data_IF_520702697224
#
_entry.id   IF_520702697224
#
_cell.length_a   1.000
_cell.length_b   1.000
_cell.length_c   1.000
_cell.angle_alpha   90.00
_cell.angle_beta   90.00
_cell.angle_gamma   90.00
#
_symmetry.space_group_name_H-M   'P 1'
#
loop_
_entity.id
_entity.type
_entity.pdbx_description
1 polymer ?
#
# COMPACT_ATOMS: atom_id res chain seq x y z
N UNK A 1 0.33 -24.37 -38.81
CA UNK A 1 -0.29 -25.27 -39.79
C UNK A 1 0.26 -26.28 -40.48
N UNK A 2 0.93 -25.88 -41.36
CA UNK A 2 2.23 -26.94 -42.34
C UNK A 2 2.81 -28.20 -41.34
N UNK A 3 3.43 -27.81 -39.86
CA UNK A 3 3.62 -28.83 -39.30
C UNK A 3 3.10 -29.57 -38.96
N UNK A 4 1.48 -29.30 -38.78
CA UNK A 4 0.74 -30.50 -38.26
C UNK A 4 0.46 -31.18 -39.00
N UNK A 5 0.06 -31.14 -40.63
CA UNK A 5 -0.10 -31.47 -41.37
C UNK A 5 0.81 -32.81 -41.95
N UNK A 6 2.43 -32.01 -41.58
CA UNK A 6 3.25 -33.18 -41.67
C UNK A 6 3.32 -34.10 -40.64
N UNK A 7 3.28 -33.94 -39.28
CA UNK A 7 2.78 -34.61 -38.43
C UNK A 7 1.81 -35.73 -38.75
N UNK A 8 1.03 -35.68 -39.13
CA UNK A 8 -0.45 -36.28 -39.16
C UNK A 8 -0.13 -37.40 -40.51
N UNK A 9 0.93 -36.81 -41.37
CA UNK A 9 0.76 -37.69 -42.31
C UNK A 9 1.89 -38.54 -42.43
N UNK A 10 2.93 -38.37 -41.06
CA UNK A 10 4.01 -39.44 -40.86
C UNK A 10 3.06 -40.02 -39.66
N UNK A 11 2.36 -39.77 -38.98
CA UNK A 11 1.72 -41.00 -38.27
C UNK A 11 0.66 -41.92 -39.01
N UNK A 12 -0.04 -41.37 -40.36
CA UNK A 12 -0.56 -42.55 -41.10
C UNK A 12 0.07 -42.86 -42.00
N UNK A 13 1.60 -42.28 -42.38
CA UNK A 13 2.49 -43.08 -43.44
C UNK A 13 3.56 -43.99 -42.59
N UNK A 14 3.58 -43.77 -41.43
CA UNK A 14 4.90 -45.02 -40.99
C UNK A 14 4.55 -46.39 -41.18
N UNK A 15 3.26 -46.61 -40.41
CA UNK A 15 2.57 -47.94 -40.51
C UNK A 15 2.24 -48.77 -42.34
N UNK A 16 2.23 -47.74 -42.81
CA UNK A 16 1.88 -48.41 -44.11
C UNK A 16 3.07 -48.73 -44.60
N UNK A 17 4.60 -48.03 -44.40
CA UNK A 17 6.14 -48.33 -45.00
C UNK A 17 6.49 -49.07 -44.14
N UNK A 18 6.29 -49.64 -42.87
CA UNK A 18 6.23 -50.63 -42.04
C UNK A 18 5.57 -51.43 -42.72
N UNK A 19 4.51 -51.50 -42.94
CA UNK A 19 4.04 -52.92 -43.56
C UNK A 19 4.40 -53.24 -44.55
N UNK A 20 4.58 -52.38 -45.65
CA UNK A 20 5.15 -52.70 -46.78
C UNK A 20 6.88 -53.27 -46.68
N UNK A 21 7.47 -52.45 -45.99
CA UNK A 21 9.31 -53.37 -45.55
C UNK A 21 9.12 -54.72 -45.02
N UNK A 22 7.96 -54.84 -44.07
CA UNK A 22 8.00 -56.26 -43.51
C UNK A 22 7.56 -57.01 -43.90
N UNK A 23 6.47 -56.83 -45.39
CA UNK A 23 5.84 -57.89 -45.91
C UNK A 23 6.37 -57.90 -47.17
N UNK A 24 6.70 -57.76 -47.72
CA UNK A 24 7.41 -57.66 -49.13
C UNK A 24 8.55 -58.12 -48.85
N UNK A 25 9.79 -58.47 -47.64
CA UNK A 25 10.94 -59.11 -47.84
C UNK A 25 10.53 -60.26 -46.28
N UNK A 26 10.45 -61.38 -46.73
CA UNK A 26 10.21 -62.56 -46.03
C UNK A 26 11.80 -63.18 -45.77
N UNK A 27 12.13 -62.96 -44.76
CA UNK A 27 13.23 -63.71 -44.13
C UNK A 27 12.70 -65.09 -44.20
N UNK A 28 13.68 -66.34 -44.65
CA UNK A 28 13.48 -67.38 -44.56
C UNK A 28 13.35 -68.10 -43.14
N UNK A 29 12.59 -68.68 -42.40
CA UNK A 29 12.20 -69.18 -41.53
C UNK A 29 11.64 -68.47 -40.21
N UNK A 30 10.55 -67.81 -40.71
CA UNK A 30 9.52 -67.02 -39.79
C UNK A 30 8.23 -67.55 -40.31
N UNK A 31 7.10 -68.00 -39.59
CA UNK A 31 5.85 -68.28 -40.11
C UNK A 31 5.48 -67.07 -39.71
N UNK A 32 4.90 -66.13 -41.27
CA UNK A 32 4.12 -65.47 -40.74
C UNK A 32 2.62 -65.49 -40.65
N UNK A 33 2.67 -65.16 -38.84
CA UNK A 33 0.99 -65.42 -38.50
C UNK A 33 0.02 -63.97 -38.99
N UNK A 34 -0.74 -64.72 -39.35
CA UNK A 34 -1.61 -63.89 -40.06
C UNK A 34 -2.51 -62.27 -39.32
N UNK A 35 -2.19 -62.57 -38.25
CA UNK A 35 -2.65 -61.92 -36.97
C UNK A 35 -1.62 -61.12 -36.29
N UNK A 36 -0.50 -61.04 -36.66
CA UNK A 36 0.84 -60.53 -36.05
C UNK A 36 1.26 -58.97 -36.83
N UNK A 37 0.16 -58.83 -37.69
CA UNK A 37 0.09 -56.97 -38.29
C UNK A 37 -1.35 -56.30 -37.65
N UNK A 38 -2.02 -57.34 -36.73
CA UNK A 38 -3.48 -56.29 -36.06
C UNK A 38 -3.05 -56.04 -34.57
N UNK A 39 -1.77 -57.01 -34.37
CA UNK A 39 -1.35 -56.50 -32.91
C UNK A 39 -0.13 -55.44 -32.70
N UNK A 40 0.60 -55.41 -34.12
CA UNK A 40 1.33 -54.34 -34.40
C UNK A 40 0.21 -53.65 -34.51
N UNK A 41 -0.73 -53.08 -35.26
CA UNK A 41 -1.45 -51.66 -35.65
C UNK A 41 -2.19 -51.34 -33.94
N UNK A 42 -2.61 -52.46 -33.10
CA UNK A 42 -3.28 -52.44 -31.89
C UNK A 42 -2.11 -51.85 -30.95
N UNK A 43 -0.80 -51.98 -30.74
CA UNK A 43 0.08 -51.50 -30.24
C UNK A 43 0.18 -49.84 -30.83
N UNK A 44 0.68 -50.22 -31.88
CA UNK A 44 0.59 -48.48 -32.48
C UNK A 44 -0.04 -47.42 -32.57
N UNK A 45 -1.45 -48.02 -32.76
CA UNK A 45 -2.48 -46.85 -32.11
C UNK A 45 -2.74 -46.50 -30.56
N UNK A 46 -2.46 -47.66 -29.69
CA UNK A 46 -2.55 -47.45 -28.07
C UNK A 46 -1.18 -46.33 -28.07
N UNK A 47 0.10 -46.43 -28.52
CA UNK A 47 0.97 -45.91 -28.57
C UNK A 47 0.64 -44.07 -28.67
N UNK A 48 0.13 -43.78 -29.95
CA UNK A 48 -0.23 -42.66 -30.49
C UNK A 48 -1.39 -41.90 -29.32
N UNK A 49 -2.90 -42.92 -29.02
CA UNK A 49 -3.69 -42.87 -28.00
C UNK A 49 -2.85 -42.26 -26.71
N UNK A 50 -2.03 -42.63 -26.24
CA UNK A 50 -1.47 -41.91 -24.89
C UNK A 50 -0.83 -40.96 -24.96
N UNK A 51 0.64 -41.22 -26.50
CA UNK A 51 1.29 -39.51 -26.91
C UNK A 51 -0.23 -38.09 -26.61
N UNK A 52 -1.25 -38.60 -27.78
CA UNK A 52 -1.87 -37.74 -27.47
C UNK A 52 -2.74 -37.13 -26.50
N UNK A 53 -3.13 -37.82 -25.48
CA UNK A 53 -3.40 -37.71 -24.06
C UNK A 53 -2.59 -36.97 -23.50
N UNK A 54 -1.38 -37.61 -23.56
CA UNK A 54 -0.26 -36.83 -22.67
C UNK A 54 0.17 -35.28 -23.09
N UNK A 55 0.33 -35.27 -24.75
CA UNK A 55 0.53 -33.55 -24.85
C UNK A 55 -0.88 -32.60 -24.73
N UNK A 56 -2.28 -33.84 -24.52
CA UNK A 56 -3.56 -32.93 -24.08
C UNK A 56 -3.75 -32.14 -22.76
N UNK A 57 -3.21 -33.51 -21.66
CA UNK A 57 -2.58 -32.95 -20.32
C UNK A 57 -1.44 -32.04 -20.25
N UNK A 58 -0.34 -31.79 -21.08
CA UNK A 58 0.95 -30.67 -20.84
C UNK A 58 -0.13 -29.62 -21.50
N UNK A 59 -0.84 -29.43 -22.45
CA UNK A 59 -1.40 -27.97 -22.74
C UNK A 59 -2.12 -27.42 -21.77
N UNK A 60 -2.90 -28.13 -21.18
CA UNK A 60 -3.91 -27.98 -20.23
C UNK A 60 -3.37 -27.40 -19.17
N UNK A 61 -2.39 -28.07 -18.40
CA UNK A 61 -1.20 -27.95 -17.45
C UNK A 61 -0.53 -26.49 -17.74
N UNK A 62 0.14 -26.24 -18.95
CA UNK A 62 0.52 -24.93 -18.95
C UNK A 62 -0.11 -24.11 -19.07
N UNK A 63 -1.49 -24.46 -19.35
CA UNK A 63 -2.54 -23.29 -19.21
C UNK A 63 -3.04 -22.95 -18.14
N UNK A 64 -3.03 -24.13 -17.18
CA UNK A 64 -3.42 -23.62 -15.70
C UNK A 64 -2.32 -22.85 -14.90
N UNK A 65 -1.14 -23.63 -15.14
CA UNK A 65 -0.36 -22.68 -14.63
C UNK A 65 0.06 -21.24 -15.19
N UNK A 66 0.05 -21.27 -16.08
CA UNK A 66 0.07 -19.40 -16.34
C UNK A 66 -1.05 -18.77 -15.50
N UNK A 67 -2.25 -19.34 -15.60
CA UNK A 67 -3.31 -19.07 -14.61
C UNK A 67 -3.42 -18.55 -13.30
N UNK A 68 -2.49 -19.39 -13.05
CA UNK A 68 -2.16 -19.26 -11.36
C UNK A 68 -1.06 -18.61 -11.05
N UNK A 69 0.28 -18.82 -12.18
CA UNK A 69 1.04 -17.68 -12.15
C UNK A 69 0.76 -16.25 -11.73
N UNK A 70 -0.20 -15.86 -12.61
CA UNK A 70 -0.70 -14.73 -12.84
C UNK A 70 -1.35 -14.13 -11.94
N UNK A 71 -1.97 -14.74 -11.07
CA UNK A 71 -3.25 -14.62 -10.16
C UNK A 71 -2.06 -14.50 -8.60
N UNK A 72 -0.54 -15.36 -8.47
CA UNK A 72 0.03 -15.50 -7.69
C UNK A 72 0.60 -14.49 -7.61
N UNK A 73 1.46 -13.57 -8.76
CA UNK A 73 1.69 -11.96 -8.90
C UNK A 73 0.89 -11.02 -9.00
N UNK A 74 -0.18 -11.38 -8.94
CA UNK A 74 -1.42 -9.71 -8.39
C UNK A 74 -1.56 -10.40 -6.76
N UNK A 75 -1.77 -10.85 -6.36
CA UNK A 75 -1.82 -11.09 -4.78
C UNK A 75 -0.56 -10.62 -4.31
N UNK A 76 0.97 -11.21 -4.65
CA UNK A 76 1.76 -10.45 -3.95
C UNK A 76 1.90 -9.13 -4.03
N UNK A 77 1.99 -8.40 -5.53
CA UNK A 77 1.46 -7.23 -5.93
C UNK A 77 0.93 -6.22 -4.62
N UNK A 78 -0.21 -6.84 -4.44
CA UNK A 78 -1.34 -6.19 -4.02
C UNK A 78 -1.07 -6.55 -2.51
N UNK A 79 -0.47 -7.29 -2.13
CA UNK A 79 0.32 -7.48 -0.55
C UNK A 79 1.95 -6.94 -0.38
N UNK A 80 2.79 -6.55 -1.57
CA UNK A 80 3.98 -6.02 -1.72
C UNK A 80 3.05 -4.32 -1.32
N UNK A 81 2.04 -3.93 -1.95
CA UNK A 81 1.79 -2.47 -1.80
C UNK A 81 0.98 -2.46 0.07
N UNK A 82 -0.07 -2.96 0.23
CA UNK A 82 -0.54 -3.19 1.37
C UNK A 82 0.75 -3.27 2.54
N UNK A 83 2.20 -3.53 2.65
CA UNK A 83 3.22 -3.95 3.78
C UNK A 83 3.90 -2.58 3.65
N UNK A 84 3.78 -2.21 2.39
CA UNK A 84 4.40 -0.52 1.93
C UNK A 84 3.35 1.04 2.17
N UNK A 85 2.57 0.33 3.06
CA UNK A 85 1.72 1.45 3.27
C UNK A 85 2.20 2.24 4.52
N UNK A 86 2.34 3.80 4.71
CA UNK A 86 2.71 3.99 6.01
C UNK A 86 1.36 4.89 6.24
N UNK A 87 1.68 5.30 7.60
CA UNK A 87 0.23 6.03 8.68
C UNK A 87 0.83 6.95 9.22
N UNK A 88 -0.18 7.92 9.53
CA UNK A 88 0.70 9.24 10.41
C UNK A 88 -0.57 9.21 11.36
N UNK A 89 0.04 9.33 12.84
CA UNK A 89 -0.36 9.58 14.35
C UNK A 89 -0.49 11.08 13.93
N UNK A 90 -1.75 11.40 14.69
CA UNK A 90 -1.72 13.30 14.66
C UNK A 90 -1.99 12.84 16.01
N UNK A 91 -1.32 14.22 17.04
CA UNK A 91 -1.37 14.57 18.07
C UNK A 91 -1.44 16.31 18.95
N UNK A 92 -3.09 16.54 19.21
CA UNK A 92 -3.01 17.87 19.74
C UNK A 92 -2.16 18.32 20.90
N UNK A 93 -1.57 18.97 20.72
CA UNK A 93 -1.35 19.48 22.36
C UNK A 93 -1.21 20.94 22.33
N UNK A 94 -1.20 21.34 23.95
CA UNK A 94 -0.66 22.92 24.11
C UNK A 94 0.66 22.97 25.06
N UNK A 95 1.51 23.93 24.72
CA UNK A 95 2.44 24.34 25.22
C UNK A 95 3.29 25.27 24.53
N UNK A 96 4.28 26.12 25.56
CA UNK A 96 4.99 27.08 25.03
C UNK A 96 5.35 26.94 23.34
N UNK A 97 5.99 28.34 23.28
CA UNK A 97 6.29 28.26 21.77
C UNK A 97 7.57 27.86 21.23
N UNK A 98 8.53 27.48 22.39
CA UNK A 98 9.78 26.87 21.69
C UNK A 98 9.65 25.48 22.20
N UNK A 99 8.74 24.73 22.39
CA UNK A 99 8.73 23.63 22.75
C UNK A 99 9.89 23.12 23.63
N UNK A 100 10.16 23.94 24.57
CA UNK A 100 11.63 23.59 25.19
C UNK A 100 11.63 22.31 26.82
N UNK A 101 10.27 22.31 26.68
CA UNK A 101 9.40 21.28 27.84
C UNK A 101 8.85 20.36 27.06
N UNK A 102 9.60 19.95 26.01
CA UNK A 102 9.37 18.90 25.40
C UNK A 102 10.17 17.80 24.37
N UNK A 103 10.51 16.69 24.96
CA UNK A 103 11.27 15.33 24.91
C UNK A 103 11.21 15.50 23.53
N UNK A 104 12.24 15.65 22.54
CA UNK A 104 12.14 15.21 21.10
C UNK A 104 13.03 14.63 20.50
N UNK A 105 12.80 13.63 19.36
CA UNK A 105 14.12 13.32 18.21
C UNK A 105 14.82 14.39 18.23
N UNK A 106 16.37 14.05 17.48
CA UNK A 106 16.97 15.00 17.58
C UNK A 106 16.56 15.57 16.06
N UNK A 107 16.35 15.31 15.47
CA UNK A 107 15.59 15.89 13.85
C UNK A 107 14.77 16.33 14.13
N UNK A 108 13.81 16.47 14.95
CA UNK A 108 12.45 16.84 14.79
C UNK A 108 12.06 17.93 14.37
N UNK A 109 11.62 18.50 13.53
CA UNK A 109 11.48 19.76 12.80
C UNK A 109 10.06 20.80 13.51
N UNK A 110 10.32 22.39 13.99
CA UNK A 110 9.01 22.76 13.81
C UNK A 110 8.74 23.43 12.27
N UNK A 111 7.50 23.73 12.13
CA UNK A 111 7.26 24.49 10.95
C UNK A 111 7.30 25.97 11.42
N UNK A 112 7.36 26.95 10.97
CA UNK A 112 7.46 28.19 10.40
C UNK A 112 6.09 28.69 9.86
N UNK A 113 4.83 28.88 10.51
CA UNK A 113 3.81 29.28 10.04
C UNK A 113 4.20 30.70 9.65
N UNK A 114 3.27 31.66 9.08
CA UNK A 114 3.05 33.39 8.85
C UNK A 114 2.72 33.69 10.83
N UNK A 115 1.37 32.72 11.35
CA UNK A 115 1.05 33.24 12.36
C UNK A 115 2.03 32.88 13.74
N UNK A 116 3.04 32.23 13.01
CA UNK A 116 3.92 32.08 14.48
C UNK A 116 5.23 32.83 14.76
N UNK A 117 5.07 33.13 13.06
CA UNK A 117 6.38 33.98 13.06
C UNK A 117 5.96 35.36 13.61
N UNK A 118 5.00 35.82 13.39
CA UNK A 118 4.37 37.17 13.66
C UNK A 118 4.19 37.07 15.02
N UNK A 119 3.91 35.82 15.78
CA UNK A 119 3.92 35.57 17.19
C UNK A 119 4.84 35.66 18.25
N UNK A 120 6.16 35.32 17.36
CA UNK A 120 8.01 35.41 17.60
C UNK A 120 8.07 36.64 18.07
N UNK A 121 7.59 37.04 16.28
CA UNK A 121 8.03 38.64 16.70
C UNK A 121 7.71 39.91 17.84
N UNK A 122 6.06 39.52 17.90
CA UNK A 122 5.24 40.44 18.88
C UNK A 122 5.97 39.92 20.28
N UNK A 123 5.85 38.83 20.77
CA UNK A 123 6.64 38.32 22.10
C UNK A 123 7.91 38.52 22.63
N UNK A 124 9.00 38.65 21.24
CA UNK A 124 10.22 39.12 21.67
C UNK A 124 10.35 40.92 21.89
N UNK A 125 9.11 41.30 21.63
CA UNK A 125 8.88 42.39 21.91
C UNK A 125 8.41 43.13 23.10
N UNK A 126 7.49 42.60 23.60
CA UNK A 126 6.61 42.40 24.93
C UNK A 126 7.15 41.44 25.77
N UNK A 127 8.23 41.08 25.75
CA UNK A 127 8.80 39.92 26.60
C UNK A 127 7.59 38.80 27.31
N UNK A 128 8.20 37.29 27.45
CA UNK A 128 7.55 36.80 27.94
C UNK A 128 6.78 35.18 26.98
N UNK A 129 7.74 35.18 26.03
CA UNK A 129 8.02 34.02 25.02
C UNK A 129 7.76 32.96 26.05
N UNK A 130 8.49 32.48 27.28
CA UNK A 130 7.68 31.41 28.14
C UNK A 130 6.60 31.42 28.38
N UNK A 131 5.99 32.13 28.72
CA UNK A 131 4.91 32.19 29.59
C UNK A 131 3.51 32.55 28.61
N UNK A 132 3.69 32.51 27.31
CA UNK A 132 2.86 32.34 26.29
C UNK A 132 2.72 30.13 26.00
N UNK A 133 1.30 30.38 25.89
CA UNK A 133 0.97 28.71 25.66
C UNK A 133 0.49 28.89 23.91
N UNK A 134 0.50 28.16 23.58
CA UNK A 134 -0.07 28.19 22.30
C UNK A 134 -0.12 26.32 21.54
N UNK A 135 -0.99 26.16 20.96
CA UNK A 135 -1.52 25.24 20.43
C UNK A 135 -0.81 24.29 19.14
N UNK A 136 -0.54 23.25 19.10
CA UNK A 136 0.26 22.40 18.06
C UNK A 136 -0.22 21.07 17.90
N UNK A 137 -0.22 20.68 16.64
CA UNK A 137 -0.21 19.46 15.99
C UNK A 137 1.29 19.20 15.46
N UNK A 138 1.33 17.51 16.20
CA UNK A 138 2.44 16.81 16.20
C UNK A 138 1.99 15.45 15.04
N UNK A 139 2.50 15.51 14.06
CA UNK A 139 2.59 14.55 13.12
C UNK A 139 4.14 13.75 13.56
N UNK A 140 3.67 12.45 13.33
CA UNK A 140 4.76 11.27 13.57
C UNK A 140 4.57 10.22 12.46
N UNK A 141 5.71 9.73 12.09
CA UNK A 141 5.39 8.48 10.86
C UNK A 141 5.73 7.27 11.37
N UNK A 142 4.82 6.42 10.79
CA UNK A 142 4.96 4.90 11.20
C UNK A 142 4.86 4.13 9.53
N UNK A 143 5.02 3.33 10.12
CA UNK A 143 4.87 1.68 9.10
C UNK A 143 6.33 1.06 8.69
N UNK A 144 6.57 0.64 7.67
CA UNK A 144 7.54 -0.17 6.91
C UNK A 144 8.10 0.89 6.40
N UNK A 145 8.06 1.61 5.54
CA UNK A 145 8.55 3.00 4.77
C UNK A 145 9.17 3.84 5.51
N UNK A 146 10.54 4.40 5.07
CA UNK A 146 11.17 5.03 5.92
C UNK A 146 11.09 6.56 5.16
N UNK A 147 9.73 6.74 4.29
CA UNK A 147 9.70 7.99 3.85
C UNK A 147 8.42 7.77 3.30
N UNK A 148 8.14 9.27 3.42
CA UNK A 148 6.97 9.28 2.80
C UNK A 148 6.72 10.71 1.81
N UNK A 149 6.20 11.13 0.88
CA UNK A 149 6.21 12.12 -0.10
C UNK A 149 5.15 12.84 -0.32
N UNK A 150 5.30 14.42 -1.07
CA UNK A 150 3.98 15.33 -0.97
C UNK A 150 3.23 15.63 -0.09
N UNK A 151 3.70 15.23 1.02
CA UNK A 151 2.98 15.18 2.86
C UNK A 151 2.31 16.85 2.95
N UNK A 152 1.89 17.11 2.91
CA UNK A 152 0.46 18.45 2.91
C UNK A 152 -0.51 18.51 4.01
N UNK A 153 -0.51 19.20 4.73
CA UNK A 153 -1.23 19.25 6.06
C UNK A 153 -2.59 20.65 5.60
N UNK A 154 -3.37 20.55 5.65
CA UNK A 154 -4.43 21.15 6.00
C UNK A 154 -5.64 21.52 7.33
N UNK A 155 -5.55 22.50 7.98
CA UNK A 155 -5.84 22.49 9.16
C UNK A 155 -6.87 24.21 9.09
N UNK A 156 -8.13 23.62 9.83
CA UNK A 156 -9.04 24.23 10.01
C UNK A 156 -9.32 24.64 11.38
N UNK A 157 -9.81 25.80 11.63
CA UNK A 157 -9.31 26.70 13.34
C UNK A 157 -10.62 27.26 13.29
N UNK A 158 -11.19 27.43 14.80
CA UNK A 158 -12.39 28.47 14.97
C UNK A 158 -11.59 29.22 16.32
N UNK A 159 -12.13 30.64 16.15
CA UNK A 159 -10.95 31.96 16.73
C UNK A 159 -12.09 32.95 17.31
N UNK A 160 -11.80 33.73 18.15
CA UNK A 160 -12.70 34.65 18.22
C UNK A 160 -13.06 35.48 16.99
N UNK A 161 -12.43 35.71 16.09
CA UNK A 161 -12.61 36.44 14.95
C UNK A 161 -13.63 35.74 13.47
N UNK A 162 -13.65 34.51 14.12
CA UNK A 162 -14.48 33.51 13.20
C UNK A 162 -13.60 32.43 12.77
N UNK A 163 -13.70 31.43 11.78
CA UNK A 163 -12.83 30.77 11.30
C UNK A 163 -11.74 31.05 10.41
N UNK A 164 -10.58 30.06 10.60
CA UNK A 164 -9.67 30.52 9.71
C UNK A 164 -9.01 28.84 9.16
N UNK A 165 -8.57 29.01 8.14
CA UNK A 165 -7.35 27.78 7.54
C UNK A 165 -6.48 27.89 6.89
N UNK A 166 -5.45 27.48 7.37
CA UNK A 166 -4.15 27.30 6.46
C UNK A 166 -3.66 25.69 5.79
N UNK A 167 -2.40 25.90 5.41
CA UNK A 167 -2.08 24.95 4.40
C UNK A 167 -0.88 24.82 4.81
N UNK A 168 0.23 23.45 5.14
CA UNK A 168 1.39 23.28 5.10
C UNK A 168 1.72 22.46 4.05
N UNK A 169 3.11 23.13 3.25
CA UNK A 169 3.61 21.68 2.64
C UNK A 169 5.02 21.15 3.16
N UNK A 170 4.69 19.92 4.16
CA UNK A 170 6.36 19.22 4.47
C UNK A 170 7.16 19.20 3.21
N UNK A 171 6.43 18.33 2.12
CA UNK A 171 6.99 17.80 0.82
C UNK A 171 7.71 16.45 1.79
N UNK A 172 8.97 16.22 2.25
CA UNK A 172 9.61 14.62 2.23
C UNK A 172 9.29 14.17 4.18
N UNK A 173 8.45 13.37 4.27
CA UNK A 173 8.50 13.13 5.81
C UNK A 173 9.09 11.36 6.11
N UNK A 174 10.41 11.89 6.90
CA UNK A 174 10.98 10.34 7.30
C UNK A 174 10.56 9.84 8.67
N UNK A 175 10.60 8.45 8.48
CA UNK A 175 10.54 7.54 9.64
C UNK A 175 11.18 8.54 11.01
N UNK A 176 11.05 8.28 12.31
CA UNK A 176 11.55 8.77 13.33
C UNK A 176 11.84 10.14 13.64
N UNK A 177 11.12 10.81 12.77
CA UNK A 177 11.10 12.34 12.98
C UNK A 177 9.97 13.23 12.98
N UNK A 178 10.01 13.92 13.95
CA UNK A 178 8.21 14.22 14.59
C UNK A 178 8.27 15.87 13.85
N UNK A 179 7.22 16.08 13.78
CA UNK A 179 6.77 17.34 12.71
C UNK A 179 5.47 18.30 13.39
N UNK A 180 6.33 19.44 13.74
CA UNK A 180 5.52 20.26 14.79
C UNK A 180 4.85 21.56 13.96
N UNK A 181 3.53 21.37 14.53
CA UNK A 181 3.01 22.44 13.61
C UNK A 181 1.80 23.76 14.17
N UNK A 182 2.87 24.53 14.37
CA UNK A 182 1.85 25.40 15.44
C UNK A 182 0.60 26.22 14.96
N UNK A 183 -0.46 25.95 15.30
CA UNK A 183 -1.48 26.70 15.10
C UNK A 183 -1.98 27.94 15.50
N UNK A 184 -1.39 28.97 14.80
CA UNK A 184 -1.63 30.36 15.35
C UNK A 184 -1.90 30.97 14.28
N UNK A 185 -3.42 31.76 14.52
CA UNK A 185 -4.21 33.00 13.65
C UNK A 185 -2.91 34.21 13.86
N UNK A 186 -3.01 34.79 12.11
CA UNK A 186 -2.24 36.08 12.28
C UNK A 186 -3.20 37.29 12.87
N UNK A 187 -2.12 37.96 14.23
CA UNK A 187 -2.93 38.72 14.72
C UNK A 187 -3.55 38.56 16.32
N UNK A 188 -3.29 37.08 16.40
CA UNK A 188 -3.66 36.44 17.86
C UNK A 188 -3.54 37.55 19.22
N UNK A 189 -4.23 37.75 20.09
CA UNK A 189 -4.48 38.38 21.39
C UNK A 189 -3.81 37.42 22.58
N UNK A 190 -3.04 37.98 22.86
CA UNK A 190 -2.48 36.98 24.42
C UNK A 190 -3.96 36.13 25.07
N UNK A 191 -4.15 34.63 25.50
CA UNK A 191 -5.40 34.62 25.98
C UNK A 191 -6.50 34.19 25.05
N UNK A 192 -6.28 34.29 23.89
CA UNK A 192 -7.39 34.09 22.99
C UNK A 192 -7.47 32.56 22.86
N UNK A 193 -8.38 31.47 22.56
CA UNK A 193 -8.58 30.65 22.87
C UNK A 193 -8.78 30.18 21.25
N UNK A 194 -8.06 28.56 20.90
CA UNK A 194 -7.83 28.39 19.52
C UNK A 194 -8.24 26.86 19.15
N UNK A 195 -9.63 26.47 18.97
CA UNK A 195 -10.14 25.47 18.59
C UNK A 195 -9.76 24.98 17.08
N UNK A 196 -9.15 24.01 17.04
CA UNK A 196 -8.95 23.00 16.15
C UNK A 196 -10.20 22.19 15.74
N UNK A 197 -11.21 22.69 14.72
CA UNK A 197 -12.40 21.56 13.97
C UNK A 197 -11.80 20.25 12.84
N UNK A 198 -10.48 20.57 12.37
CA UNK A 198 -10.22 19.59 11.15
C UNK A 198 -8.97 19.73 10.89
N UNK A 199 -8.45 18.32 10.86
CA UNK A 199 -6.59 17.97 10.13
C UNK A 199 -6.90 17.46 9.04
N UNK A 200 -6.12 18.07 7.96
CA UNK A 200 -6.49 16.59 7.18
C UNK A 200 -4.81 16.74 6.61
N UNK A 201 -4.26 15.78 6.57
CA UNK A 201 -3.14 14.87 6.11
C UNK A 201 -3.57 14.59 4.73
N UNK A 202 -2.69 14.63 3.80
CA UNK A 202 -2.55 13.81 2.30
C UNK A 202 -1.24 13.47 1.71
N UNK A 203 -0.70 12.54 1.80
CA UNK A 203 1.08 12.28 1.24
C UNK A 203 0.65 11.36 0.23
N UNK A 204 1.47 10.83 0.02
CA UNK A 204 2.19 9.73 -1.22
C UNK A 204 3.21 8.91 -1.01
N UNK A 205 2.61 7.39 -1.10
CA UNK A 205 3.14 5.77 -0.93
C UNK A 205 4.48 5.57 -1.62
N UNK A 206 5.34 5.18 -1.24
CA UNK A 206 6.61 4.81 -2.16
C UNK A 206 6.19 3.39 -2.78
N UNK A 207 4.54 3.63 -3.29
CA UNK A 207 4.44 2.38 -4.48
C UNK A 207 2.90 3.54 -4.77
N UNK A 208 3.17 4.64 -4.96
CA UNK A 208 2.51 6.23 -5.48
C UNK A 208 1.05 5.63 -4.90
N UNK A 209 0.48 5.25 -3.96
CA UNK A 209 -0.77 5.40 -3.52
C UNK A 209 -0.87 6.97 -2.59
N UNK A 210 -2.04 7.36 -3.13
CA UNK A 210 -2.13 8.67 -2.14
C UNK A 210 -3.15 8.03 -1.00
N UNK A 211 -2.85 8.74 0.38
CA UNK A 211 -3.35 8.76 1.52
C UNK A 211 -3.55 9.86 2.19
N UNK A 212 -4.67 10.04 2.51
CA UNK A 212 -5.61 11.02 3.35
C UNK A 212 -6.33 10.61 4.32
N UNK A 213 -5.61 11.49 5.21
CA UNK A 213 -6.03 11.09 6.76
C UNK A 213 -6.57 12.06 7.67
N UNK A 214 -7.99 12.41 8.29
CA UNK A 214 -8.22 13.01 8.45
C UNK A 214 -8.77 12.86 9.80
N UNK A 215 -8.61 13.87 10.68
CA UNK A 215 -8.92 14.25 11.79
C UNK A 215 -9.82 14.91 12.52
N UNK A 216 -11.41 15.40 12.16
CA UNK A 216 -12.29 15.85 11.94
C UNK A 216 -12.86 15.82 13.52
N UNK A 217 -12.77 17.29 14.50
CA UNK A 217 -12.97 16.97 16.24
C UNK A 217 -14.64 17.60 16.02
N UNK A 218 -14.89 18.06 15.18
CA UNK A 218 -16.50 18.55 14.98
C UNK A 218 -17.41 17.30 14.92
N UNK A 219 -17.52 16.38 13.95
CA UNK A 219 -18.14 15.07 13.88
C UNK A 219 -17.39 13.75 14.95
N UNK A 220 -15.99 14.28 15.68
CA UNK A 220 -15.56 13.51 16.52
C UNK A 220 -14.97 12.42 15.50
N UNK A 221 -14.52 12.09 14.82
CA UNK A 221 -13.70 11.22 13.75
C UNK A 221 -12.93 11.07 13.08
N UNK A 222 -11.92 10.09 12.89
CA UNK A 222 -10.87 9.83 12.69
C UNK A 222 -11.05 9.34 11.40
N UNK A 223 -10.52 8.97 9.97
CA UNK A 223 -10.65 8.42 9.12
C UNK A 223 -9.08 8.76 8.38
N UNK A 224 -9.23 7.18 7.52
CA UNK A 224 -8.16 7.44 6.98
C UNK A 224 -8.21 6.40 5.25
N UNK A 225 -8.25 7.09 4.19
CA UNK A 225 -8.62 6.49 3.11
C UNK A 225 -7.29 6.59 1.86
N UNK A 226 -6.99 5.00 1.59
CA UNK A 226 -5.97 5.44 0.42
C UNK A 226 -6.85 5.76 -1.14
N UNK A 227 -6.30 5.48 -2.06
CA UNK A 227 -6.74 6.24 -3.74
C UNK A 227 -5.33 5.44 -4.44
N UNK A 228 -5.76 4.51 -5.00
CA UNK A 228 -5.03 3.98 -5.97
C UNK A 228 -5.53 3.97 -7.71
N UNK A 229 -4.85 4.97 -8.53
CA UNK A 229 -5.63 4.83 -10.20
C UNK A 229 -7.09 5.17 -9.75
N UNK A 230 -8.11 4.39 -10.14
CA UNK A 230 -9.55 4.80 -9.91
C UNK A 230 -10.09 3.84 -8.93
N UNK A 231 -9.58 3.38 -7.78
CA UNK A 231 -9.47 3.01 -6.39
C UNK A 231 -9.80 3.14 -5.56
N UNK A 232 -10.81 3.90 -4.72
CA UNK A 232 -10.86 4.32 -3.05
C UNK A 232 -11.19 3.00 -2.15
N UNK A 233 -10.15 3.17 -0.80
CA UNK A 233 -10.38 2.31 -0.02
C UNK A 233 -10.62 3.15 1.51
N UNK A 234 -11.80 2.52 2.35
CA UNK A 234 -11.28 3.07 3.37
C UNK A 234 -10.96 2.36 4.31
N UNK A 235 -9.24 2.75 4.84
CA UNK A 235 -8.44 1.58 5.72
C UNK A 235 -8.82 1.42 7.24
N UNK A 236 -9.60 2.91 7.84
CA UNK A 236 -10.30 2.90 9.09
C UNK A 236 -11.01 4.03 9.35
N UNK A 237 -11.97 3.68 10.24
CA UNK A 237 -12.73 4.77 10.27
C UNK A 237 -13.20 4.32 12.14
N UNK A 238 -12.74 5.68 12.73
CA UNK A 238 -12.89 5.94 14.16
C UNK A 238 -13.89 6.62 14.80
N UNK A 239 -14.45 6.39 16.09
CA UNK A 239 -15.50 7.94 16.50
C UNK A 239 -14.48 8.26 17.78
N UNK A 240 -14.93 9.14 18.03
CA UNK A 240 -13.77 9.81 18.94
C UNK A 240 -14.19 9.73 20.06
N UNK A 241 -14.50 8.47 20.79
CA UNK A 241 -15.34 8.65 22.33
C UNK A 241 -14.14 9.17 23.35
N UNK A 242 -14.53 10.09 24.31
CA UNK A 242 -13.73 10.62 25.19
C UNK A 242 -13.70 9.58 26.02
N UNK A 243 -12.40 8.73 26.76
CA UNK A 243 -12.37 8.05 28.04
C UNK A 243 -11.39 8.82 29.29
N UNK A 244 -11.55 9.04 30.61
CA UNK A 244 -11.40 8.91 31.64
C UNK A 244 -10.66 8.46 31.94
N UNK A 245 -8.76 8.56 31.62
CA UNK A 245 -8.09 7.42 32.22
C UNK A 245 -7.02 8.00 33.52
N UNK A 246 -6.71 7.58 34.59
CA UNK A 246 -6.26 8.03 35.82
C UNK A 246 -4.64 7.27 35.07
N UNK A 247 -3.70 7.86 35.85
CA UNK A 247 -2.04 7.29 35.99
C UNK A 247 -2.41 6.44 37.82
N UNK A 248 -2.39 5.45 37.41
CA UNK A 248 -2.37 4.84 39.20
C UNK A 248 -0.95 5.26 39.76
N UNK A 249 -0.04 5.60 39.35
CA UNK A 249 1.32 6.02 39.85
C UNK A 249 1.42 7.21 40.12
N UNK A 250 0.28 8.26 39.74
CA UNK A 250 0.72 10.08 39.83
C UNK A 250 -0.83 10.18 40.84
N UNK A 251 -1.22 9.42 41.77
CA UNK A 251 -2.10 9.44 42.83
C UNK A 251 -1.56 9.97 43.72
N UNK A 252 -0.24 10.72 43.68
CA UNK A 252 0.32 10.95 45.03
C UNK A 252 0.06 12.21 45.43
N UNK A 253 -0.31 12.27 46.30
CA UNK A 253 -0.91 13.61 47.62
C UNK A 253 -0.60 15.34 46.89
N UNK A 254 -1.89 15.47 47.02
CA UNK A 254 -2.02 16.85 47.34
C UNK A 254 -1.16 17.48 48.86
#
# INVERSE_FOLDING_TARGET
MKRLVYLILLIMGVPIVLNYALLSWRAPGLNADENAWLGFFANYVGLISAVCIALYQQYNQRKKDKEVEHRQRLKEEEQERKTNRSYLVLHDFRSNPRLNNIATPENSRLIETKGYQWLIEKLKTDGGLDQFTTSFIKLSHYGNPEVIFNCKVEIKMQYSKGKGDFKVDIGVFEKGIEVFIPVVPIGTIKREEIEISEVKVTYTTIKDETMEYVHDLIKRKDSCRVFYGNHDELLFEFQLDSSSWIYPNKLITR
#
